data_IF_255985712202
#
_entry.id   IF_255985712202
#
_cell.length_a   1.000
_cell.length_b   1.000
_cell.length_c   1.000
_cell.angle_alpha   90.00
_cell.angle_beta   90.00
_cell.angle_gamma   90.00
#
_symmetry.space_group_name_H-M   'P 1'
#
loop_
_entity.id
_entity.type
_entity.pdbx_description
1 polymer ?
#
# COMPACT_ATOMS: atom_id res chain seq x y z
N UNK A 1 -18.80 -14.20 33.51
CA UNK A 1 -18.01 -13.85 33.65
C UNK A 1 -16.63 -14.98 33.19
N UNK A 2 -16.31 -14.66 32.19
CA UNK A 2 -14.88 -15.51 32.18
C UNK A 2 -14.02 -14.70 32.48
N UNK A 3 -13.46 -15.61 33.27
CA UNK A 3 -12.09 -14.96 34.13
C UNK A 3 -10.99 -15.60 32.97
N UNK A 4 -10.53 -14.58 33.12
CA UNK A 4 -9.64 -14.42 31.86
C UNK A 4 -8.17 -14.91 32.63
N UNK A 5 -7.52 -16.50 32.84
CA UNK A 5 -6.38 -16.80 33.49
C UNK A 5 -4.83 -16.29 32.62
N UNK A 6 -4.88 -15.45 33.74
CA UNK A 6 -3.35 -15.17 32.62
C UNK A 6 -2.09 -15.49 33.62
N UNK A 7 -2.76 -17.21 33.84
CA UNK A 7 -1.71 -18.17 33.82
C UNK A 7 -0.67 -18.91 32.60
N UNK A 8 -0.98 -18.15 31.52
CA UNK A 8 -0.11 -18.63 30.34
C UNK A 8 1.01 -17.39 30.14
N UNK A 9 2.16 -18.37 29.78
CA UNK A 9 3.59 -17.38 29.82
C UNK A 9 3.31 -16.27 29.01
N UNK A 10 4.25 -14.94 29.36
CA UNK A 10 3.78 -13.84 28.28
C UNK A 10 4.78 -14.29 27.22
N UNK A 11 5.48 -14.97 27.23
CA UNK A 11 6.56 -15.72 25.91
C UNK A 11 5.75 -16.83 25.20
N UNK A 12 4.41 -17.31 25.30
CA UNK A 12 3.45 -17.92 24.68
C UNK A 12 2.51 -17.12 23.69
N UNK A 13 2.15 -15.83 24.28
CA UNK A 13 1.37 -15.17 23.54
C UNK A 13 2.60 -14.67 22.59
N UNK A 14 3.79 -14.01 22.79
CA UNK A 14 4.54 -13.72 21.56
C UNK A 14 4.95 -14.87 20.57
N UNK A 15 4.90 -15.91 20.75
CA UNK A 15 5.07 -16.77 19.61
C UNK A 15 3.69 -16.88 18.84
N UNK A 16 2.92 -17.20 19.18
CA UNK A 16 1.86 -17.66 18.41
C UNK A 16 1.14 -16.02 18.42
N UNK A 17 1.56 -14.69 18.10
CA UNK A 17 0.49 -13.93 18.21
C UNK A 17 0.70 -13.42 16.71
N UNK A 18 1.07 -14.29 15.56
CA UNK A 18 0.52 -14.16 13.85
C UNK A 18 -0.42 -15.19 13.60
N UNK A 19 -1.15 -14.61 12.90
CA UNK A 19 -2.16 -15.56 12.20
C UNK A 19 -2.10 -16.03 10.69
N UNK A 20 -1.34 -17.18 10.25
CA UNK A 20 -1.07 -16.92 8.61
C UNK A 20 -2.36 -17.09 8.26
N UNK A 21 -2.77 -16.86 6.73
CA UNK A 21 -3.94 -16.85 5.99
C UNK A 21 -3.46 -16.82 4.50
N UNK A 22 -4.56 -17.62 4.33
CA UNK A 22 -4.05 -17.71 2.42
C UNK A 22 -5.84 -17.84 1.91
N UNK A 23 -5.71 -17.19 0.88
CA UNK A 23 -6.89 -16.93 0.05
C UNK A 23 -7.29 -16.68 -1.49
N UNK A 24 -8.33 -17.08 -2.20
CA UNK A 24 -8.36 -17.33 -3.22
C UNK A 24 -8.34 -15.31 -3.59
N UNK A 25 -7.42 -15.35 -4.37
CA UNK A 25 -7.85 -13.67 -5.36
C UNK A 25 -8.73 -13.48 -5.71
N UNK A 26 -9.42 -11.86 -5.71
CA UNK A 26 -10.01 -11.61 -6.91
C UNK A 26 -9.73 -10.38 -7.64
N UNK A 27 -10.11 -10.30 -9.03
CA UNK A 27 -9.95 -9.65 -9.72
C UNK A 27 -10.10 -7.82 -8.87
N UNK A 28 -9.42 -6.82 -9.04
CA UNK A 28 -8.97 -5.65 -8.14
C UNK A 28 -10.08 -4.49 -9.03
N UNK A 29 -11.01 -3.73 -8.39
CA UNK A 29 -11.70 -2.91 -8.69
C UNK A 29 -10.90 -1.63 -7.89
N UNK A 30 -10.84 -0.23 -8.44
CA UNK A 30 -10.43 0.85 -7.55
C UNK A 30 -10.57 0.93 -6.24
N UNK A 31 -11.97 0.15 -5.79
CA UNK A 31 -12.70 0.50 -4.78
C UNK A 31 -12.53 -1.01 -3.58
N UNK A 32 -11.82 -1.92 -4.24
CA UNK A 32 -11.91 -3.48 -3.65
C UNK A 32 -10.03 -3.80 -3.44
N UNK A 33 -9.43 -2.54 -2.35
CA UNK A 33 -8.37 -2.91 -1.45
C UNK A 33 -8.30 -4.35 -1.06
N UNK A 34 -7.06 -5.13 -0.92
CA UNK A 34 -7.05 -6.47 -0.37
C UNK A 34 -7.91 -7.52 -0.67
N UNK A 35 -8.45 -7.48 -1.52
CA UNK A 35 -9.07 -8.86 -2.69
C UNK A 35 -8.31 -9.45 -3.51
N UNK A 36 -7.60 -8.84 -4.53
CA UNK A 36 -5.86 -9.34 -4.66
C UNK A 36 -5.22 -10.55 -3.71
N UNK A 37 -5.32 -10.25 -2.29
CA UNK A 37 -5.10 -10.93 -1.55
C UNK A 37 -4.29 -12.73 -1.62
N UNK A 38 -3.35 -12.78 -1.89
CA UNK A 38 -3.34 -14.50 -1.81
C UNK A 38 -2.97 -15.50 -0.60
N UNK A 39 -1.97 -14.29 0.22
CA UNK A 39 -1.22 -14.82 1.19
C UNK A 39 -1.33 -13.82 2.04
N UNK A 40 -1.50 -13.93 3.49
CA UNK A 40 -0.52 -12.90 4.56
C UNK A 40 -0.54 -13.54 6.09
N UNK A 41 -0.26 -12.37 6.82
CA UNK A 41 -0.33 -12.85 8.56
C UNK A 41 -1.16 -11.27 8.81
N UNK A 42 -1.66 -11.55 10.11
CA UNK A 42 -2.39 -10.34 10.97
C UNK A 42 -2.09 -10.70 12.38
N UNK A 43 -2.04 -10.38 13.35
CA UNK A 43 -2.12 -10.64 14.56
C UNK A 43 -3.73 -9.74 15.33
N UNK A 44 -4.47 -9.52 14.07
CA UNK A 44 -6.01 -9.00 14.66
C UNK A 44 -6.72 -9.56 13.38
N UNK A 45 -7.35 -10.65 13.56
CA UNK A 45 -7.86 -11.14 12.19
C UNK A 45 -9.40 -11.09 12.59
N UNK A 46 -9.49 -10.55 13.43
CA UNK A 46 -10.99 -9.95 13.51
C UNK A 46 -11.17 -8.81 13.06
N UNK A 47 -10.20 -7.81 12.70
CA UNK A 47 -10.32 -6.27 12.26
C UNK A 47 -10.14 -6.83 10.49
N UNK A 48 -9.30 -7.65 9.84
CA UNK A 48 -9.54 -8.20 8.65
C UNK A 48 -10.77 -8.92 8.45
N UNK A 49 -11.39 -9.85 9.27
CA UNK A 49 -12.94 -10.16 9.16
C UNK A 49 -13.53 -9.16 9.22
N UNK A 50 -13.89 -8.18 9.64
CA UNK A 50 -14.54 -7.00 9.37
C UNK A 50 -14.78 -6.09 8.50
N UNK A 51 -12.95 -5.91 7.84
CA UNK A 51 -13.09 -5.57 6.82
C UNK A 51 -13.74 -5.80 5.55
N UNK A 52 -13.40 -7.33 5.39
CA UNK A 52 -13.91 -8.08 4.30
C UNK A 52 -15.49 -8.45 4.33
N UNK A 53 -16.18 -8.26 5.24
CA UNK A 53 -17.41 -8.28 5.40
C UNK A 53 -18.05 -6.91 5.64
N UNK A 54 -17.03 -5.62 5.03
CA UNK A 54 -17.53 -4.27 4.96
C UNK A 54 -18.33 -3.87 6.49
N UNK A 55 -18.06 -4.40 7.44
CA UNK A 55 -18.29 -4.43 9.11
C UNK A 55 -17.42 -3.25 9.75
N UNK A 56 -17.98 -1.91 9.55
CA UNK A 56 -17.26 -0.75 10.51
C UNK A 56 -17.11 -0.52 12.08
N UNK A 57 -17.98 -1.53 12.72
CA UNK A 57 -18.15 -1.72 14.21
C UNK A 57 -16.79 -1.52 14.48
N UNK A 58 -16.02 -2.54 14.45
CA UNK A 58 -15.17 -2.97 15.13
C UNK A 58 -13.88 -1.39 15.23
N UNK A 59 -13.57 -1.31 13.97
CA UNK A 59 -12.89 -0.03 13.65
C UNK A 59 -13.61 1.32 14.06
N UNK A 60 -14.18 1.65 14.00
CA UNK A 60 -15.14 2.59 14.37
C UNK A 60 -14.98 2.54 16.18
N UNK A 61 -14.51 1.96 16.50
CA UNK A 61 -14.69 1.59 18.06
C UNK A 61 -13.09 2.26 18.81
N UNK A 62 -11.98 1.34 18.19
CA UNK A 62 -10.82 1.76 17.86
C UNK A 62 -10.65 3.53 17.57
N UNK A 63 -11.28 3.91 16.44
CA UNK A 63 -11.40 5.47 16.21
C UNK A 63 -12.25 6.18 17.40
N UNK A 64 -12.61 5.91 18.19
CA UNK A 64 -13.74 6.70 19.20
C UNK A 64 -12.28 6.48 20.67
N UNK A 65 -11.65 5.43 20.54
CA UNK A 65 -10.47 5.81 21.63
C UNK A 65 -9.16 6.26 21.17
N UNK A 66 -9.14 7.27 20.16
CA UNK A 66 -8.34 7.54 19.42
C UNK A 66 -6.70 6.64 18.87
N UNK A 67 -7.59 5.49 18.17
CA UNK A 67 -6.62 4.51 17.65
C UNK A 67 -7.16 4.60 16.55
N UNK A 68 -5.82 4.68 15.60
CA UNK A 68 -6.10 4.50 13.96
C UNK A 68 -5.58 3.03 13.45
N UNK A 69 -6.51 2.27 12.74
CA UNK A 69 -6.12 1.18 12.32
C UNK A 69 -6.79 1.31 10.53
N UNK A 70 -5.48 0.90 9.98
CA UNK A 70 -5.63 1.01 8.43
C UNK A 70 -4.63 -0.05 7.85
N UNK A 71 -4.12 0.27 7.38
CA UNK A 71 -2.55 -0.55 6.18
C UNK A 71 -2.48 0.94 5.02
N UNK A 72 -0.81 0.46 4.96
CA UNK A 72 -0.41 1.31 3.24
C UNK A 72 -0.41 -0.22 2.26
N UNK A 73 -1.03 0.46 1.55
CA UNK A 73 -0.60 -0.38 -0.08
C UNK A 73 0.75 0.04 -0.80
N UNK A 74 0.78 -0.55 -1.41
CA UNK A 74 2.23 0.17 -2.41
C UNK A 74 2.23 -1.28 -3.67
N UNK A 75 1.93 -1.24 -5.25
CA UNK A 75 2.26 -1.95 -6.14
C UNK A 75 3.47 -2.63 -5.72
N UNK A 76 3.13 -4.25 -6.69
CA UNK A 76 3.87 -5.01 -6.83
C UNK A 76 4.39 -5.20 -8.04
N UNK A 77 5.65 -5.27 -8.33
CA UNK A 77 6.44 -5.26 -9.90
C UNK A 77 5.98 -6.70 -10.00
N UNK A 78 5.67 -6.84 -11.80
CA UNK A 78 5.60 -8.11 -12.38
C UNK A 78 6.52 -9.40 -11.17
N UNK A 79 8.03 -8.34 -11.74
CA UNK A 79 9.31 -9.61 -11.66
C UNK A 79 9.08 -9.82 -10.28
N UNK A 80 8.69 -9.32 -9.33
CA UNK A 80 8.38 -9.79 -8.07
C UNK A 80 7.95 -10.77 -7.54
N UNK A 81 6.98 -11.63 -8.49
CA UNK A 81 5.77 -12.21 -8.23
C UNK A 81 6.46 -13.61 -7.79
N UNK A 82 6.33 -14.19 -6.90
CA UNK A 82 7.20 -15.41 -6.76
C UNK A 82 8.65 -15.08 -5.42
N UNK A 83 8.94 -14.12 -5.48
CA UNK A 83 10.33 -13.42 -4.94
C UNK A 83 9.59 -13.37 -3.05
N UNK A 84 9.33 -14.18 -2.59
CA UNK A 84 8.71 -13.87 -1.43
C UNK A 84 9.36 -12.93 -0.57
N UNK A 85 10.76 -13.39 -0.07
CA UNK A 85 11.83 -12.81 0.18
C UNK A 85 12.01 -11.38 0.03
N UNK A 86 12.41 -10.84 -1.38
CA UNK A 86 12.25 -9.25 -1.43
C UNK A 86 11.39 -9.01 -1.20
N UNK A 87 9.87 -9.62 -1.30
CA UNK A 87 8.73 -8.53 -0.48
C UNK A 87 8.65 -8.26 0.71
N UNK A 88 9.40 -9.39 1.31
CA UNK A 88 9.12 -9.25 3.18
C UNK A 88 10.13 -8.18 3.41
N UNK A 89 11.30 -8.46 3.11
CA UNK A 89 12.93 -7.75 2.90
C UNK A 89 12.32 -6.08 3.19
N UNK A 90 11.27 -5.27 1.88
CA UNK A 90 11.21 -4.23 1.67
C UNK A 90 9.81 -3.82 2.77
N UNK A 91 9.57 -4.59 2.92
CA UNK A 91 8.57 -4.91 4.14
C UNK A 91 9.04 -4.42 5.51
N UNK A 92 9.78 -5.26 5.90
CA UNK A 92 10.53 -4.97 7.36
C UNK A 92 11.49 -3.99 7.12
N UNK A 93 11.68 -3.12 5.85
CA UNK A 93 12.57 -1.74 5.83
C UNK A 93 11.51 -0.94 6.10
N UNK A 94 10.55 -0.54 5.48
CA UNK A 94 9.66 0.21 5.75
C UNK A 94 9.29 0.29 7.24
N UNK A 95 8.89 -0.81 8.00
CA UNK A 95 8.20 -1.17 9.34
C UNK A 95 9.77 -0.05 10.22
N UNK A 96 10.84 -0.65 9.66
CA UNK A 96 11.89 -0.06 10.66
C UNK A 96 11.70 1.39 10.53
N UNK A 97 12.15 1.88 9.40
CA UNK A 97 11.98 3.47 8.88
C UNK A 97 10.73 4.41 9.39
N UNK A 98 9.74 3.54 9.75
CA UNK A 98 8.53 4.16 10.00
C UNK A 98 8.74 4.30 11.72
N UNK A 99 9.23 3.17 12.09
CA UNK A 99 9.81 3.07 13.98
C UNK A 99 11.05 4.20 14.09
N UNK A 100 11.85 3.75 13.40
CA UNK A 100 12.81 5.07 13.48
C UNK A 100 12.47 6.79 13.34
N UNK A 101 11.36 7.22 12.86
CA UNK A 101 11.15 8.26 12.43
C UNK A 101 9.91 8.63 13.23
N UNK A 102 9.00 7.82 13.37
CA UNK A 102 7.59 8.29 14.32
C UNK A 102 8.12 8.08 16.05
N UNK A 103 8.32 6.94 16.00
CA UNK A 103 9.06 6.31 17.17
C UNK A 103 8.12 5.34 17.95
N UNK A 104 8.57 4.37 18.57
CA UNK A 104 7.93 3.01 18.89
C UNK A 104 6.43 3.01 19.55
N UNK A 105 6.38 3.98 20.05
CA UNK A 105 5.06 4.32 20.72
C UNK A 105 4.25 5.01 19.89
N UNK A 106 4.48 5.21 19.24
CA UNK A 106 2.91 6.03 17.59
C UNK A 106 2.47 4.29 17.12
N UNK A 107 2.99 3.08 16.72
CA UNK A 107 2.55 2.21 16.19
C UNK A 107 2.88 0.75 16.53
N UNK A 108 1.63 0.07 15.96
CA UNK A 108 2.46 -1.36 16.09
C UNK A 108 1.61 -2.13 15.35
N UNK A 109 2.65 -2.80 14.29
CA UNK A 109 2.29 -3.11 13.44
C UNK A 109 1.34 -5.37 13.64
N UNK A 110 0.71 -4.92 12.77
CA UNK A 110 -0.19 -6.18 13.08
C UNK A 110 -0.02 -7.25 12.43
N UNK A 111 1.01 -7.03 11.08
CA UNK A 111 1.43 -8.03 9.49
C UNK A 111 1.10 -7.39 8.67
N UNK A 112 0.78 -7.77 7.36
CA UNK A 112 0.69 -7.69 6.19
C UNK A 112 0.51 -8.50 5.24
N UNK A 113 0.71 -8.42 4.24
CA UNK A 113 -0.39 -9.38 3.03
C UNK A 113 0.46 -8.86 1.43
N UNK A 114 0.25 -10.14 0.99
CA UNK A 114 0.84 -10.27 -1.02
C UNK A 114 -0.44 -10.42 -1.68
N UNK A 115 -0.80 -9.48 -2.46
CA UNK A 115 -1.67 -9.68 -3.27
C UNK A 115 -0.93 -10.44 -4.70
N UNK A 116 -1.77 -10.04 -5.58
CA UNK A 116 -1.41 -10.07 -7.19
C UNK A 116 -0.80 -8.97 -7.92
N UNK A 117 -1.87 -7.98 -7.42
CA UNK A 117 -0.90 -6.61 -7.78
C UNK A 117 -0.43 -5.33 -6.50
N UNK A 118 -0.73 -5.45 -5.41
CA UNK A 118 -0.54 -5.11 -4.01
C UNK A 118 0.15 -5.79 -2.99
N UNK A 119 1.05 -5.41 -2.66
CA UNK A 119 1.30 -5.85 -0.87
C UNK A 119 0.72 -4.61 -0.34
N UNK A 120 0.86 -5.16 1.11
CA UNK A 120 0.06 -4.62 1.95
C UNK A 120 0.76 -4.49 3.44
N UNK A 121 0.87 -3.72 4.33
CA UNK A 121 1.56 -3.40 5.57
C UNK A 121 0.42 -2.68 6.50
N UNK A 122 -0.10 -3.75 7.11
CA UNK A 122 -0.75 -3.78 8.28
C UNK A 122 -0.40 -2.91 9.75
N UNK A 123 -1.37 -1.91 10.47
CA UNK A 123 -0.37 -1.53 11.25
C UNK A 123 -1.80 -1.00 11.85
N UNK A 124 -1.76 -0.56 13.09
CA UNK A 124 -2.83 0.44 14.23
C UNK A 124 -1.53 1.57 14.95
N UNK A 125 -2.37 3.16 15.29
CA UNK A 125 -1.25 4.03 15.17
C UNK A 125 -2.40 5.34 16.34
N UNK A 126 -1.27 5.36 17.53
CA UNK A 126 -1.55 6.24 18.02
C UNK A 126 -1.43 7.68 17.85
N UNK A 127 -0.29 7.70 16.66
CA UNK A 127 0.11 9.35 16.42
C UNK A 127 -0.34 8.77 14.68
N UNK A 128 -1.06 8.73 13.95
CA UNK A 128 -1.46 8.33 12.19
C UNK A 128 -0.22 9.24 12.01
N UNK A 129 -0.32 10.49 11.89
CA UNK A 129 0.21 11.50 11.29
C UNK A 129 1.85 11.48 11.58
N UNK A 130 2.49 11.27 12.13
CA UNK A 130 3.57 10.62 12.44
C UNK A 130 4.35 9.59 11.63
N UNK A 131 3.21 8.31 11.30
CA UNK A 131 3.18 7.35 10.86
C UNK A 131 3.28 7.83 9.42
N UNK A 132 2.40 8.26 9.17
CA UNK A 132 1.73 8.88 7.69
C UNK A 132 3.17 9.53 6.89
N UNK A 133 3.60 10.70 7.85
CA UNK A 133 5.08 11.60 7.20
C UNK A 133 6.20 10.65 6.96
N UNK A 134 6.31 9.59 8.01
CA UNK A 134 7.72 8.80 8.29
C UNK A 134 7.40 7.76 7.09
N UNK A 135 6.60 7.16 6.89
CA UNK A 135 6.27 6.37 5.51
C UNK A 135 6.27 7.22 4.17
N UNK A 136 5.84 8.22 4.19
CA UNK A 136 5.95 9.10 2.94
C UNK A 136 7.48 9.46 2.72
N UNK A 137 7.94 9.82 4.07
CA UNK A 137 9.69 10.11 3.68
C UNK A 137 10.42 9.01 3.17
N UNK A 138 10.09 7.59 3.91
CA UNK A 138 10.72 6.30 3.46
C UNK A 138 10.27 6.16 1.48
N UNK A 139 9.14 6.48 1.33
CA UNK A 139 8.49 5.96 -0.01
C UNK A 139 9.19 6.84 -0.99
N UNK A 140 9.72 8.53 -0.71
CA UNK A 140 9.90 9.06 -1.56
C UNK A 140 11.07 8.59 -2.21
N UNK A 141 12.07 7.98 -1.59
CA UNK A 141 13.56 7.15 -1.66
C UNK A 141 13.56 6.13 -2.37
N UNK A 142 12.26 5.47 -2.67
CA UNK A 142 12.06 4.00 -3.57
C UNK A 142 11.66 4.23 -5.13
N UNK A 143 11.35 3.36 -5.82
CA UNK A 143 11.08 3.04 -6.98
C UNK A 143 9.40 2.96 -7.56
N UNK A 144 8.85 3.18 -6.16
CA UNK A 144 7.02 2.94 -6.23
C UNK A 144 6.86 4.03 -7.55
N UNK A 145 5.61 3.66 -8.11
CA UNK A 145 4.74 4.70 -8.86
C UNK A 145 3.81 5.45 -8.18
N UNK A 146 3.44 4.45 -6.86
CA UNK A 146 2.36 5.22 -5.73
C UNK A 146 2.71 4.34 -4.56
N UNK A 147 1.91 5.02 -3.55
CA UNK A 147 1.79 3.91 -2.18
C UNK A 147 0.57 4.63 -1.54
N UNK A 148 -0.13 4.11 -1.41
CA UNK A 148 -1.58 4.79 -0.16
C UNK A 148 -1.95 3.99 1.25
N UNK A 149 -1.93 4.92 1.78
CA UNK A 149 -3.01 4.34 2.90
C UNK A 149 -4.26 4.61 3.16
N UNK A 150 -4.78 3.34 3.83
CA UNK A 150 -6.56 2.97 3.68
C UNK A 150 -6.17 2.60 5.05
N UNK A 151 -7.57 3.05 5.49
CA UNK A 151 -7.86 2.51 6.87
C UNK A 151 -8.84 1.17 7.05
N UNK A 152 -9.29 0.37 7.82
CA UNK A 152 -9.78 -0.85 7.94
C UNK A 152 -11.36 -0.49 7.55
N UNK A 153 -11.74 0.59 6.78
CA UNK A 153 -13.02 0.85 6.49
C UNK A 153 -12.83 0.91 4.81
N UNK A 154 -14.11 0.12 4.67
CA UNK A 154 -13.70 0.00 2.81
C UNK A 154 -14.58 1.10 2.40
N UNK A 155 -15.43 2.04 3.39
CA UNK A 155 -15.90 3.37 2.10
C UNK A 155 -15.27 4.81 3.00
N UNK A 156 -14.07 4.12 3.52
CA UNK A 156 -12.73 5.53 3.45
C UNK A 156 -12.40 5.74 1.81
N UNK A 157 -11.75 7.22 1.65
CA UNK A 157 -10.65 7.23 0.91
C UNK A 157 -9.46 7.14 1.15
N UNK A 158 -8.62 6.21 0.39
CA UNK A 158 -7.35 6.47 0.62
C UNK A 158 -6.44 7.60 0.35
N UNK A 159 -5.46 8.12 1.11
CA UNK A 159 -4.54 8.74 1.15
C UNK A 159 -3.36 8.30 0.42
N UNK A 160 -2.76 9.37 -0.96
CA UNK A 160 -1.73 9.03 -1.17
C UNK A 160 -0.48 9.28 -0.53
N UNK A 161 0.42 8.63 -0.45
CA UNK A 161 1.88 9.03 0.63
C UNK A 161 2.57 9.12 -0.16
N UNK A 162 2.57 8.75 -1.75
CA UNK A 162 3.53 8.96 -2.67
C UNK A 162 2.38 8.70 -4.57
N UNK A 163 2.59 9.36 -4.94
CA UNK A 163 1.85 9.76 -6.53
C UNK A 163 2.86 10.22 -7.42
N UNK A 164 3.19 9.32 -8.29
CA UNK A 164 3.94 9.65 -9.09
C UNK A 164 3.39 9.21 -10.74
N UNK A 165 2.36 9.00 -10.39
CA UNK A 165 1.25 8.61 -12.07
C UNK A 165 0.93 9.84 -13.07
N UNK A 166 0.73 10.76 -12.38
CA UNK A 166 0.40 12.42 -12.41
C UNK A 166 1.35 12.54 -12.99
N UNK A 167 2.68 12.62 -12.51
CA UNK A 167 3.69 13.47 -13.67
C UNK A 167 3.64 13.14 -14.89
N UNK A 168 4.10 11.33 -14.46
CA UNK A 168 4.37 10.72 -16.15
C UNK A 168 3.01 11.02 -17.12
N UNK A 169 1.57 11.31 -16.68
CA UNK A 169 0.97 11.95 -17.57
C UNK A 169 0.95 13.32 -17.68
N UNK A 170 1.33 14.08 -17.58
CA UNK A 170 1.67 15.91 -17.93
C UNK A 170 2.95 15.50 -18.47
N UNK A 171 3.92 14.78 -18.51
CA UNK A 171 5.29 14.43 -19.07
C UNK A 171 4.39 14.12 -20.71
N UNK A 172 3.75 13.03 -21.01
CA UNK A 172 3.01 12.69 -21.81
C UNK A 172 2.50 13.89 -23.20
N UNK A 173 1.44 14.45 -21.86
CA UNK A 173 0.72 16.12 -22.76
C UNK A 173 1.87 16.88 -23.30
N UNK A 174 2.99 16.94 -22.19
CA UNK A 174 3.96 18.32 -22.86
C UNK A 174 4.55 18.00 -24.04
N UNK A 175 5.10 16.40 -23.86
CA UNK A 175 5.25 16.30 -25.22
C UNK A 175 4.86 16.80 -26.75
N UNK A 176 5.75 18.06 -27.27
CA UNK A 176 5.19 18.26 -29.00
C UNK A 176 4.48 17.75 -29.53
N UNK A 177 3.69 17.58 -29.85
CA UNK A 177 3.48 16.86 -30.96
C UNK A 177 4.35 16.93 -32.34
N UNK A 178 4.89 15.92 -32.97
CA UNK A 178 5.89 15.58 -34.21
C UNK A 178 5.39 16.49 -34.99
N UNK A 179 6.18 17.84 -34.99
CA UNK A 179 6.05 18.48 -36.14
C UNK A 179 5.73 17.72 -37.07
N UNK A 180 4.20 18.29 -37.94
CA UNK A 180 4.46 17.40 -39.31
C UNK A 180 5.75 17.45 -40.18
N UNK A 181 6.47 16.29 -40.09
CA UNK A 181 7.69 16.44 -41.15
C UNK A 181 7.08 16.55 -42.36
N UNK A 182 7.31 17.41 -43.52
CA UNK A 182 6.56 17.62 -44.46
C UNK A 182 7.76 16.44 -45.23
N UNK A 183 6.83 15.62 -46.00
CA UNK A 183 7.15 14.56 -46.48
C UNK A 183 8.29 14.87 -48.21
N UNK A 184 8.46 16.08 -48.24
CA UNK A 184 8.83 16.72 -49.40
C UNK A 184 10.10 17.91 -48.76
N UNK A 185 11.39 17.19 -49.16
CA UNK A 185 12.55 18.25 -48.63
C UNK A 185 12.51 19.76 -49.61
N UNK A 186 13.34 20.53 -48.75
CA UNK A 186 13.00 21.93 -49.74
C UNK A 186 13.53 21.67 -50.97
N UNK A 187 14.11 20.94 -51.30
CA UNK A 187 15.51 20.84 -53.18
C UNK A 187 13.93 20.20 -53.25
N UNK A 188 12.80 19.15 -53.10
CA UNK A 188 11.80 18.33 -54.02
C UNK A 188 10.91 19.50 -54.25
N UNK A 189 10.82 20.63 -53.77
CA UNK A 189 9.29 21.67 -53.72
C UNK A 189 10.20 22.68 -54.68
N UNK A 190 11.46 22.96 -54.44
CA UNK A 190 11.58 23.65 -55.81
C UNK A 190 12.16 23.05 -57.04
N UNK A 191 11.69 21.81 -57.27
CA UNK A 191 11.97 20.88 -58.56
C UNK A 191 10.24 21.07 -58.66
N UNK A 192 9.27 21.43 -58.30
CA UNK A 192 8.16 21.34 -58.80
C UNK A 192 7.70 22.74 -59.48
N UNK A 193 8.34 23.59 -59.06
CA UNK A 193 8.01 24.99 -59.20
C UNK A 193 8.83 25.38 -60.25
N UNK A 194 9.81 24.60 -61.07
CA UNK A 194 10.65 24.92 -61.79
C UNK A 194 9.99 24.11 -63.27
N UNK A 195 9.08 23.38 -63.74
CA UNK A 195 8.43 22.58 -64.32
C UNK A 195 6.80 23.39 -64.59
#
# INVERSE_FOLDING_TARGET
>A
EAELSLDSDAEDYLEHSYLAYEREPQDISDTSWRFDVYTGSTRLPSLLSAYMENDAALVNMYHADGIAAGFIAYPLPEDLHGKSEEILDFRDTLMEAITETAGEDAVSFLGGATGTGCGYLDFIAWDLRAVLDAAAHFLTETTLPWAAFHSFRRDANPIYLLDRTEEKNDAEQESPAPAASSLLSPAAIKKMEAM
#
